data_IF_503497635096
#
_entry.id   IF_503497635096
#
_cell.length_a   1.000
_cell.length_b   1.000
_cell.length_c   1.000
_cell.angle_alpha   90.00
_cell.angle_beta   90.00
_cell.angle_gamma   90.00
#
_symmetry.space_group_name_H-M   'P 1'
#
loop_
_entity.id
_entity.type
_entity.pdbx_description
1 polymer ?
#
# COMPACT_ATOMS: atom_id res chain seq x y z
N UNK A 1 8.54 -0.92 -5.64
CA UNK A 1 6.90 -1.49 -5.64
C UNK A 1 6.71 -1.64 -6.92
N UNK A 2 6.17 -2.47 -8.10
CA UNK A 2 5.36 -1.70 -9.36
C UNK A 2 3.95 -1.95 -8.79
N UNK A 3 3.08 -0.75 -9.39
CA UNK A 3 1.61 -0.81 -9.19
C UNK A 3 0.85 -2.24 -9.54
N UNK A 4 1.36 -2.74 -10.63
CA UNK A 4 0.92 -4.41 -10.85
C UNK A 4 0.86 -5.12 -10.08
N UNK A 5 1.92 -5.12 -8.88
CA UNK A 5 2.30 -6.30 -7.44
C UNK A 5 0.29 -5.90 -6.64
N UNK A 6 -0.02 -4.83 -6.56
CA UNK A 6 -1.21 -4.96 -6.05
C UNK A 6 -2.18 -5.57 -6.42
N UNK A 7 -2.38 -5.99 -7.76
CA UNK A 7 -3.09 -7.35 -8.58
C UNK A 7 -3.23 -8.72 -7.65
N UNK A 8 -2.28 -8.41 -6.92
CA UNK A 8 -2.12 -9.92 -6.00
C UNK A 8 -1.94 -10.01 -4.86
N UNK A 9 -1.88 -8.75 -4.11
CA UNK A 9 -1.62 -8.09 -3.08
C UNK A 9 -3.29 -8.11 -1.84
N UNK A 10 -3.76 -9.15 -0.91
CA UNK A 10 -4.95 -9.23 -0.14
C UNK A 10 -3.92 -8.43 0.90
N UNK A 11 -5.28 -7.89 2.01
CA UNK A 11 -4.78 -8.23 3.09
C UNK A 11 -4.01 -9.02 3.99
N UNK A 12 -3.30 -9.62 4.62
CA UNK A 12 -2.78 -10.75 5.38
C UNK A 12 -3.39 -11.12 6.70
N UNK A 13 -4.53 -10.40 7.14
CA UNK A 13 -4.94 -10.38 8.30
C UNK A 13 -6.49 -11.03 7.80
N UNK A 14 -7.16 -10.19 6.82
CA UNK A 14 -8.62 -10.67 6.38
C UNK A 14 -9.08 -11.22 4.78
N UNK A 15 -7.55 -11.35 4.15
CA UNK A 15 -7.99 -11.50 2.57
C UNK A 15 -8.67 -10.75 2.19
N UNK A 16 -9.06 -9.44 2.55
CA UNK A 16 -9.73 -8.18 1.52
C UNK A 16 -8.65 -7.42 0.68
N UNK A 17 -9.46 -7.53 -0.77
CA UNK A 17 -9.54 -7.08 -1.60
C UNK A 17 -9.99 -6.00 -2.33
N UNK A 18 -9.69 -4.72 -2.83
CA UNK A 18 -8.38 -4.29 -3.12
C UNK A 18 -7.82 -3.62 -2.24
N UNK A 19 -6.27 -3.58 -1.26
CA UNK A 19 -5.49 -2.55 -0.72
C UNK A 19 -5.68 -1.37 -0.79
N UNK A 20 -6.15 -0.15 -0.59
CA UNK A 20 -5.88 1.20 -1.00
C UNK A 20 -4.78 1.38 -1.15
N UNK A 21 -4.29 2.33 -2.31
CA UNK A 21 -2.58 3.02 -2.06
C UNK A 21 -2.51 4.15 -1.27
N UNK A 22 -1.59 4.76 -0.89
CA UNK A 22 -1.35 5.75 -0.84
C UNK A 22 0.51 5.95 -1.29
N UNK A 23 1.03 6.96 -2.61
CA UNK A 23 2.05 7.22 -2.78
C UNK A 23 2.47 7.88 -2.27
N UNK A 24 3.93 7.93 -1.78
CA UNK A 24 4.62 9.05 -1.35
C UNK A 24 5.80 9.86 -2.07
N UNK A 25 6.51 8.53 -2.80
CA UNK A 25 8.08 8.88 -3.41
C UNK A 25 7.91 7.68 -4.41
N UNK A 26 8.21 8.12 -5.66
CA UNK A 26 8.28 6.97 -6.84
C UNK A 26 9.69 7.39 -7.39
N UNK A 27 10.68 6.16 -8.03
CA UNK A 27 11.11 6.07 -8.99
C UNK A 27 10.92 5.47 -10.28
N UNK A 28 11.61 6.65 -11.66
CA UNK A 28 11.07 6.08 -12.65
C UNK A 28 12.25 5.06 -13.04
N UNK A 29 12.15 4.27 -13.75
CA UNK A 29 12.78 3.44 -14.33
C UNK A 29 13.28 3.92 -15.90
N UNK A 30 14.44 4.07 -16.21
CA UNK A 30 15.05 4.63 -17.36
C UNK A 30 15.04 2.89 -18.62
N UNK A 31 14.34 2.46 -18.90
CA UNK A 31 13.82 1.30 -19.75
C UNK A 31 12.51 1.52 -20.42
N UNK A 32 12.20 1.53 -21.20
CA UNK A 32 10.65 1.15 -22.36
C UNK A 32 10.64 -0.11 -22.17
N UNK A 33 9.46 -0.16 -21.72
CA UNK A 33 8.90 -1.53 -22.22
C UNK A 33 7.54 -1.49 -22.83
N UNK A 34 7.39 -2.50 -23.65
CA UNK A 34 6.20 -2.60 -24.41
C UNK A 34 5.44 -3.65 -23.95
N UNK A 35 3.89 -3.41 -23.30
CA UNK A 35 3.25 -4.63 -22.85
C UNK A 35 1.83 -4.57 -23.34
N UNK A 36 1.56 -5.49 -22.95
CA UNK A 36 -0.47 -5.41 -23.21
C UNK A 36 -0.62 -4.50 -22.54
N UNK A 37 -1.77 -4.11 -23.06
CA UNK A 37 -2.69 -3.02 -22.45
C UNK A 37 -4.14 -3.41 -22.81
N UNK A 38 -5.56 -3.83 -21.71
CA UNK A 38 -4.98 -3.13 -19.87
C UNK A 38 -3.76 -4.15 -19.39
N UNK A 39 -2.90 -4.06 -19.06
CA UNK A 39 -1.56 -5.08 -18.72
C UNK A 39 -2.25 -5.53 -17.02
N UNK A 40 -2.82 -5.07 -16.47
CA UNK A 40 -3.67 -5.54 -15.27
C UNK A 40 -4.97 -6.68 -15.44
N UNK A 41 -5.25 -7.43 -14.86
CA UNK A 41 -5.99 -8.62 -15.01
C UNK A 41 -7.97 -8.10 -14.49
N UNK A 42 -7.48 -7.65 -13.20
CA UNK A 42 -7.99 -7.50 -11.95
C UNK A 42 -8.66 -6.09 -11.86
N UNK A 43 -7.36 -4.98 -11.06
CA UNK A 43 -7.32 -4.02 -10.43
C UNK A 43 -6.33 -2.97 -11.02
N UNK A 44 -6.55 -1.85 -11.63
CA UNK A 44 -5.11 -0.87 -11.86
C UNK A 44 -5.20 0.02 -10.39
N UNK A 45 -3.96 -0.50 -9.90
CA UNK A 45 -4.08 0.49 -8.36
C UNK A 45 -3.16 1.56 -9.02
N UNK A 46 -2.70 2.47 -10.12
CA UNK A 46 -2.37 3.33 -10.73
C UNK A 46 -3.67 4.40 -11.02
N UNK A 47 -4.92 4.04 -11.17
CA UNK A 47 -6.17 4.38 -11.35
C UNK A 47 -7.03 4.45 -10.41
N UNK A 48 -6.94 3.43 -9.09
CA UNK A 48 -7.82 2.95 -8.15
C UNK A 48 -8.87 2.24 -8.36
N UNK A 49 -9.06 2.01 -9.24
CA UNK A 49 -10.54 0.99 -10.08
C UNK A 49 -10.60 -0.20 -10.40
N UNK A 50 -11.21 -1.32 -10.52
CA UNK A 50 -11.36 -2.61 -11.21
C UNK A 50 -11.13 -1.78 -12.93
N UNK A 51 -10.50 -3.13 -13.07
CA UNK A 51 -10.32 -3.09 -15.09
C UNK A 51 -11.12 -3.08 -15.43
N UNK A 52 -12.62 -3.77 -15.35
CA UNK A 52 -14.03 -3.67 -15.81
C UNK A 52 -14.24 -2.43 -16.04
N UNK A 53 -14.30 -1.77 -14.96
CA UNK A 53 -14.85 -0.28 -14.89
C UNK A 53 -14.11 0.93 -15.53
N UNK A 54 -12.83 0.60 -16.54
CA UNK A 54 -11.95 1.40 -16.92
C UNK A 54 -12.40 1.18 -18.67
N UNK A 55 -12.06 2.46 -18.96
CA UNK A 55 -11.97 2.92 -20.69
C UNK A 55 -10.49 2.44 -21.20
N UNK A 56 -10.17 0.92 -21.43
CA UNK A 56 -8.93 0.54 -21.63
C UNK A 56 -7.91 1.25 -22.51
N UNK A 57 -8.28 2.39 -23.80
CA UNK A 57 -7.73 3.01 -24.34
C UNK A 57 -7.20 3.85 -23.99
N UNK A 58 -7.57 4.77 -22.63
CA UNK A 58 -6.64 5.74 -21.80
C UNK A 58 -5.79 5.42 -20.86
N UNK A 59 -5.59 3.67 -20.92
CA UNK A 59 -4.80 3.44 -20.23
C UNK A 59 -3.29 3.09 -20.82
N UNK A 60 -1.86 4.35 -19.99
CA UNK A 60 -0.95 4.08 -20.89
C UNK A 60 -0.32 3.07 -19.39
N UNK A 61 -0.14 2.10 -20.28
CA UNK A 61 0.34 0.20 -19.35
C UNK A 61 1.74 0.67 -19.66
N UNK A 62 2.65 0.77 -20.43
CA UNK A 62 3.80 1.00 -20.86
C UNK A 62 4.37 1.88 -20.11
N UNK A 63 3.90 3.16 -19.75
CA UNK A 63 4.22 3.98 -18.70
C UNK A 63 4.20 3.88 -17.76
N UNK A 64 3.15 3.03 -17.03
CA UNK A 64 2.77 2.77 -15.83
C UNK A 64 4.10 1.51 -15.43
N UNK A 65 4.27 0.54 -16.21
CA UNK A 65 5.39 -0.36 -15.20
C UNK A 65 6.70 -0.03 -15.24
N UNK A 66 6.73 1.21 -15.95
CA UNK A 66 8.22 1.92 -15.35
C UNK A 66 8.29 2.70 -13.90
N UNK A 67 6.77 2.72 -13.19
CA UNK A 67 7.18 3.28 -11.77
C UNK A 67 7.15 2.83 -10.62
N UNK A 68 8.57 2.27 -9.82
CA UNK A 68 8.11 2.14 -9.22
C UNK A 68 7.92 3.05 -7.57
N UNK A 69 6.90 2.42 -7.27
CA UNK A 69 6.90 2.91 -5.61
C UNK A 69 7.96 2.69 -4.62
N UNK A 70 8.82 3.68 -4.24
CA UNK A 70 9.85 3.73 -3.36
C UNK A 70 9.10 3.48 -1.68
N UNK A 71 8.13 4.36 -1.50
CA UNK A 71 7.34 4.81 -0.59
C UNK A 71 6.20 5.38 -0.54
N UNK A 72 5.40 4.53 0.50
CA UNK A 72 4.16 4.19 0.09
C UNK A 72 3.32 3.88 1.31
N UNK A 73 1.74 3.73 1.67
CA UNK A 73 0.86 3.26 2.18
C UNK A 73 0.05 1.92 1.55
N UNK A 74 0.10 0.71 2.08
CA UNK A 74 -1.54 0.29 1.65
C UNK A 74 -2.05 -0.22 2.47
N UNK A 75 -2.80 0.31 2.74
CA UNK A 75 -4.35 0.54 3.52
C UNK A 75 -5.57 -0.02 3.65
N UNK A 76 -5.71 -1.57 4.35
CA UNK A 76 -6.89 -2.17 4.14
C UNK A 76 -8.19 -1.53 4.57
N UNK A 77 -9.16 -1.40 3.91
CA UNK A 77 -10.33 -0.13 4.39
C UNK A 77 -11.65 -1.37 4.77
N UNK A 78 -11.36 -2.65 5.18
CA UNK A 78 -12.26 -3.80 5.52
C UNK A 78 -11.67 -3.47 7.00
N UNK A 79 -10.38 -4.01 7.67
CA UNK A 79 -10.17 -4.02 8.96
C UNK A 79 -9.15 -3.16 9.29
N UNK A 80 -9.42 -1.67 8.62
CA UNK A 80 -8.17 -0.98 9.40
C UNK A 80 -6.71 -0.79 9.33
N UNK A 81 -6.13 -1.94 8.95
CA UNK A 81 -5.07 -1.91 8.97
C UNK A 81 -4.06 -1.88 7.91
N UNK A 82 -2.96 -0.55 8.20
CA UNK A 82 -1.83 -0.26 7.20
C UNK A 82 -0.70 -1.40 6.86
N UNK A 83 0.06 -0.78 5.73
CA UNK A 83 1.36 -1.79 6.00
C UNK A 83 2.29 -0.62 4.80
N UNK A 84 3.49 -0.23 5.79
CA UNK A 84 4.00 0.48 5.01
C UNK A 84 5.16 -0.18 3.63
N UNK A 85 5.01 0.91 2.44
CA UNK A 85 6.22 0.34 1.47
C UNK A 85 7.40 1.17 1.34
N UNK A 86 8.36 0.60 1.87
CA UNK A 86 9.56 0.53 2.31
C UNK A 86 10.84 0.46 1.48
N UNK A 87 11.27 1.43 1.11
CA UNK A 87 12.28 1.03 -0.09
C UNK A 87 11.63 0.06 -1.72
N UNK A 88 10.73 0.41 -1.85
CA UNK A 88 10.03 -0.27 -3.10
C UNK A 88 9.48 -1.45 -2.03
N UNK A 89 9.79 -2.26 -0.73
CA UNK A 89 9.22 -3.17 -0.46
C UNK A 89 8.06 -3.25 0.95
N UNK A 90 6.79 -3.81 0.42
CA UNK A 90 5.42 -3.83 0.83
C UNK A 90 5.83 -4.52 2.17
N UNK A 91 5.86 -4.19 3.63
CA UNK A 91 6.05 -4.28 4.66
C UNK A 91 4.69 -4.87 5.71
N UNK A 92 4.10 -6.20 4.72
CA UNK A 92 2.79 -6.44 4.92
C UNK A 92 2.97 -7.93 6.30
N UNK A 93 3.11 -7.37 7.39
CA UNK A 93 3.45 -8.65 8.62
C UNK A 93 2.00 -8.48 9.13
N UNK A 94 1.70 -9.72 9.72
CA UNK A 94 0.78 -10.03 10.59
C UNK A 94 1.17 -8.71 11.64
N UNK A 95 0.19 -9.33 12.73
CA UNK A 95 -0.07 -8.19 13.74
C UNK A 95 1.10 -8.84 14.67
N UNK A 96 0.86 -10.17 14.88
CA UNK A 96 1.81 -10.97 16.09
C UNK A 96 3.05 -10.48 15.69
N UNK A 97 3.71 -10.22 14.55
CA UNK A 97 5.22 -9.68 13.88
C UNK A 97 5.41 -8.35 14.30
N UNK A 98 3.91 -7.40 13.67
CA UNK A 98 4.37 -5.96 13.75
C UNK A 98 4.70 -5.39 15.40
N UNK A 99 4.14 -6.31 16.39
CA UNK A 99 4.13 -5.84 17.45
C UNK A 99 6.37 -6.01 17.74
N UNK A 100 6.69 -6.80 17.19
CA UNK A 100 8.42 -7.18 17.45
C UNK A 100 8.99 -6.16 17.31
N UNK A 101 10.11 -5.64 18.29
CA UNK A 101 10.81 -4.13 18.18
C UNK A 101 11.45 -4.04 16.78
N UNK A 102 12.16 -4.84 16.30
CA UNK A 102 12.75 -4.82 14.62
C UNK A 102 11.74 -4.43 13.73
N UNK A 103 10.70 -4.73 13.56
CA UNK A 103 9.24 -4.40 12.46
C UNK A 103 8.64 -3.05 12.74
N UNK A 104 8.09 -2.88 14.29
CA UNK A 104 7.61 -1.82 14.86
C UNK A 104 9.00 -0.30 15.09
N UNK A 105 10.03 -0.62 14.65
CA UNK A 105 10.95 0.25 14.94
C UNK A 105 11.27 0.49 12.91
N UNK A 106 10.61 -0.17 12.28
CA UNK A 106 10.48 0.46 10.51
C UNK A 106 9.42 1.11 10.61
N UNK A 107 8.35 0.57 11.06
CA UNK A 107 6.79 1.33 11.41
C UNK A 107 7.62 2.69 11.86
N UNK A 108 7.92 3.19 12.94
CA UNK A 108 8.21 4.02 13.31
C UNK A 108 9.25 4.72 12.54
N UNK A 109 10.23 4.73 12.11
CA UNK A 109 10.80 5.09 11.43
C UNK A 109 10.67 5.86 10.03
N UNK A 110 9.18 4.89 9.13
CA UNK A 110 8.20 5.30 8.34
C UNK A 110 7.59 6.49 9.22
N UNK A 111 6.65 6.76 10.09
CA UNK A 111 5.97 7.44 10.32
C UNK A 111 6.61 9.09 11.28
N UNK A 112 8.07 8.52 11.09
CA UNK A 112 8.29 10.08 11.55
C UNK A 112 9.17 11.03 10.12
N UNK A 113 9.21 9.93 9.16
CA UNK A 113 9.45 10.20 7.65
C UNK A 113 8.62 10.87 7.14
N UNK A 114 7.15 10.23 6.86
CA UNK A 114 5.97 10.75 6.17
C UNK A 114 4.52 10.56 7.17
N UNK A 115 4.68 11.26 8.33
CA UNK A 115 3.44 10.69 9.01
C UNK A 115 2.62 11.86 9.11
N UNK A 116 2.84 13.37 8.46
CA UNK A 116 2.07 14.28 8.11
C UNK A 116 1.59 14.44 6.98
N UNK A 117 1.91 13.55 6.11
CA UNK A 117 1.22 12.82 4.86
C UNK A 117 0.28 11.85 5.06
N UNK A 118 0.25 11.52 6.20
CA UNK A 118 -1.29 9.74 5.85
C UNK A 118 -2.05 10.87 6.11
N UNK A 119 -3.37 10.05 5.76
CA UNK A 119 -4.64 10.82 6.02
C UNK A 119 -4.91 10.44 7.70
N UNK A 120 -5.14 10.69 8.49
CA UNK A 120 -5.59 10.82 9.82
C UNK A 120 -6.32 8.88 10.01
N UNK A 121 -6.95 9.22 9.21
CA UNK A 121 -8.23 8.15 9.64
C UNK A 121 -7.47 6.68 9.14
N UNK A 122 -6.20 6.67 8.27
CA UNK A 122 -5.56 5.40 8.17
C UNK A 122 -4.76 4.71 9.53
N UNK A 123 -3.92 5.91 9.90
CA UNK A 123 -3.75 5.78 11.20
C UNK A 123 -4.73 5.26 12.69
N UNK A 124 -5.56 5.77 12.58
CA UNK A 124 -6.56 6.14 13.82
C UNK A 124 -7.53 4.46 13.75
N UNK A 125 -7.54 4.24 12.60
CA UNK A 125 -8.09 3.03 11.93
C UNK A 125 -7.52 1.42 12.91
N UNK A 126 -6.33 1.61 12.68
CA UNK A 126 -5.41 1.23 13.03
C UNK A 126 -5.47 0.07 14.30
N UNK A 127 -5.72 -1.37 13.81
CA UNK A 127 -6.77 -1.79 15.47
C UNK A 127 -5.39 -2.21 16.47
N UNK A 128 -4.24 -1.97 16.07
CA UNK A 128 -2.90 -1.90 17.00
C UNK A 128 -2.78 -0.79 17.54
N UNK A 129 -3.28 0.17 16.68
CA UNK A 129 -3.24 1.37 18.10
C UNK A 129 -4.55 1.51 18.85
N UNK A 130 -5.95 1.06 18.18
CA UNK A 130 -6.73 1.25 19.31
C UNK A 130 -6.26 0.39 20.54
N UNK A 131 -6.12 -0.73 20.07
CA UNK A 131 -5.81 -1.59 21.53
C UNK A 131 -4.53 -0.90 22.43
N UNK A 132 -3.73 -0.05 21.88
CA UNK A 132 -2.64 0.58 22.51
C UNK A 132 -3.68 1.98 23.64
N UNK A 133 -4.29 2.57 22.79
CA UNK A 133 -4.92 3.71 23.38
C UNK A 133 -6.09 3.43 24.79
N UNK A 134 -6.49 2.00 24.68
CA UNK A 134 -7.50 1.83 25.37
C UNK A 134 -6.99 2.26 27.55
N UNK A 135 -7.69 2.00 28.15
CA UNK A 135 -7.71 3.00 29.29
C UNK A 135 -6.49 2.11 30.17
N UNK A 136 -5.98 3.41 30.54
CA UNK A 136 -4.61 3.43 31.97
C UNK A 136 -5.54 2.69 32.66
N UNK A 137 -4.91 1.07 32.92
CA UNK A 137 -5.70 0.70 34.57
C UNK A 137 -5.45 1.69 35.52
N UNK A 138 -5.58 2.51 36.32
CA UNK A 138 -5.23 3.08 36.89
C UNK A 138 -5.59 2.02 38.53
#
# INVERSE_FOLDING_TARGET
>A
MRYVLLNLLACPMCRSFPLRLYVFEEAVIDKRFSVRTPFCDLYCARRGAYVKDLQVGELDCSECVRHDITWGILHCTNCGRWYPVIDGIPFMYPDELRVKPRIRGKEDEFLKKFGDRIPPEVLERDPLRQARSGPTQG
#
